data_IF_452454082817
#
_entry.id   IF_452454082817
#
_cell.length_a   1.000
_cell.length_b   1.000
_cell.length_c   1.000
_cell.angle_alpha   90.00
_cell.angle_beta   90.00
_cell.angle_gamma   90.00
#
_symmetry.space_group_name_H-M   'P 1'
#
loop_
_entity.id
_entity.type
_entity.pdbx_description
1 polymer ?
#
# COMPACT_ATOMS: atom_id res chain seq x y z
N UNK A 1 10.81 2.92 -0.02
CA UNK A 1 11.94 1.94 1.37
C UNK A 1 11.41 0.72 0.90
N UNK A 2 12.25 -0.03 1.27
CA UNK A 2 11.75 -1.40 1.23
C UNK A 2 12.25 -2.07 2.44
N UNK A 3 11.00 -2.46 3.62
CA UNK A 3 11.59 -3.27 4.33
C UNK A 3 12.43 -4.29 4.26
N UNK A 4 13.83 -4.41 5.24
CA UNK A 4 14.79 -5.43 5.17
C UNK A 4 14.36 -6.00 6.45
N UNK A 5 13.55 -5.74 7.39
CA UNK A 5 13.00 -6.67 8.85
C UNK A 5 11.91 -6.15 9.15
N UNK A 6 11.27 -6.48 10.17
CA UNK A 6 10.02 -6.29 10.44
C UNK A 6 10.72 -4.14 11.28
N UNK A 7 11.77 -4.18 11.64
CA UNK A 7 11.85 -2.97 12.13
C UNK A 7 13.10 -2.18 10.98
N UNK A 8 13.78 -2.23 10.05
CA UNK A 8 14.31 -1.53 9.28
C UNK A 8 13.99 -1.60 8.33
N UNK A 9 14.30 -0.24 7.76
CA UNK A 9 13.78 0.01 6.31
C UNK A 9 15.01 0.80 5.21
N UNK A 10 15.29 0.23 3.67
CA UNK A 10 16.97 0.73 3.34
C UNK A 10 16.32 1.97 2.64
N UNK A 11 16.83 3.30 3.09
CA UNK A 11 16.53 4.27 2.44
C UNK A 11 17.05 4.44 1.07
N UNK A 12 16.02 4.74 -0.33
CA UNK A 12 16.83 4.66 -1.65
C UNK A 12 16.88 6.53 -1.77
N UNK A 13 18.05 7.33 -1.71
CA UNK A 13 17.45 8.21 -2.20
C UNK A 13 18.42 8.53 -4.02
N UNK A 14 17.91 9.10 -4.46
CA UNK A 14 17.52 9.47 -6.01
C UNK A 14 18.25 8.08 -6.95
N UNK A 15 17.92 6.91 -6.48
CA UNK A 15 18.15 5.94 -7.36
C UNK A 15 19.36 4.96 -6.58
N UNK A 16 20.01 5.48 -5.40
CA UNK A 16 21.20 5.34 -4.55
C UNK A 16 20.58 4.80 -3.40
N UNK A 17 21.09 3.80 -2.50
CA UNK A 17 20.75 3.20 -1.44
C UNK A 17 22.33 4.14 0.08
N UNK A 18 21.11 4.90 0.60
CA UNK A 18 21.96 5.66 1.09
C UNK A 18 21.98 4.96 2.97
N UNK A 19 21.79 3.77 3.43
CA UNK A 19 21.94 3.31 4.35
C UNK A 19 20.54 2.57 5.03
N UNK A 20 20.51 1.61 5.92
CA UNK A 20 19.47 0.92 6.89
C UNK A 20 18.96 2.29 7.45
N UNK A 21 18.23 2.42 7.96
CA UNK A 21 17.21 3.04 9.04
C UNK A 21 16.56 2.05 10.29
N UNK A 22 17.01 2.03 11.48
CA UNK A 22 15.75 1.11 12.10
C UNK A 22 14.53 2.56 12.05
N UNK A 23 12.62 1.85 11.88
CA UNK A 23 11.42 2.68 12.65
C UNK A 23 12.13 4.34 12.67
N UNK A 24 12.81 3.91 14.35
CA UNK A 24 12.68 5.44 15.11
C UNK A 24 13.69 6.21 14.80
N UNK A 25 15.13 6.20 13.50
CA UNK A 25 16.14 6.94 13.48
C UNK A 25 15.21 7.22 12.26
N UNK A 26 14.29 6.48 11.53
CA UNK A 26 13.92 7.15 10.65
C UNK A 26 12.77 8.40 10.74
N UNK A 27 11.80 7.74 11.55
CA UNK A 27 10.79 9.28 12.30
C UNK A 27 11.79 10.15 13.20
N UNK A 28 13.22 9.93 13.27
CA UNK A 28 13.40 11.14 14.44
C UNK A 28 14.07 12.46 13.00
N UNK A 29 13.47 13.81 13.76
CA UNK A 29 13.53 14.89 13.43
C UNK A 29 15.17 15.61 12.64
N UNK A 30 15.59 14.60 12.86
CA UNK A 30 17.32 14.63 12.35
C UNK A 30 17.63 14.47 11.00
N UNK A 31 17.80 15.33 10.12
CA UNK A 31 18.14 14.77 8.87
C UNK A 31 16.60 14.17 7.71
N UNK A 32 15.77 14.89 8.19
CA UNK A 32 14.42 14.97 7.66
C UNK A 32 14.24 16.21 6.73
N UNK A 33 14.91 17.32 7.06
CA UNK A 33 15.24 18.66 6.15
C UNK A 33 15.78 18.55 5.11
N UNK A 34 16.47 17.62 5.29
CA UNK A 34 17.65 17.54 4.15
C UNK A 34 16.95 16.23 2.81
N UNK A 35 16.24 15.54 3.78
CA UNK A 35 15.32 14.61 2.60
C UNK A 35 14.34 15.42 2.10
N UNK A 36 13.48 16.35 2.78
CA UNK A 36 12.43 17.05 2.55
C UNK A 36 13.19 18.12 1.30
N UNK A 37 14.00 18.20 1.53
CA UNK A 37 14.50 19.54 0.25
C UNK A 37 14.97 18.51 -0.75
N UNK A 38 15.54 17.37 -0.82
CA UNK A 38 15.45 16.17 -1.85
C UNK A 38 13.94 16.20 -2.49
N UNK A 39 13.37 15.50 -2.15
CA UNK A 39 12.12 15.22 -2.11
C UNK A 39 11.35 16.47 -3.03
N UNK A 40 11.46 17.54 -2.55
CA UNK A 40 10.90 18.67 -3.06
C UNK A 40 11.34 19.17 -4.32
N UNK A 41 12.62 19.12 -4.43
CA UNK A 41 13.73 19.56 -5.75
C UNK A 41 13.40 18.14 -6.83
N UNK A 42 13.11 16.92 -6.34
CA UNK A 42 12.64 16.07 -7.16
C UNK A 42 10.95 16.14 -8.08
N UNK A 43 10.26 16.69 -7.21
CA UNK A 43 9.17 16.84 -7.82
C UNK A 43 9.17 18.20 -8.84
N UNK A 44 9.78 19.06 -8.18
CA UNK A 44 10.52 20.40 -8.88
C UNK A 44 10.57 19.94 -10.57
N UNK A 45 12.02 19.00 -10.67
CA UNK A 45 12.21 18.36 -11.75
C UNK A 45 11.04 17.62 -12.71
N UNK A 46 10.10 17.16 -11.84
CA UNK A 46 8.85 16.39 -12.54
C UNK A 46 7.92 17.28 -13.15
N UNK A 47 7.42 18.15 -12.21
CA UNK A 47 6.56 19.33 -12.57
C UNK A 47 7.06 20.61 -13.42
N UNK A 48 8.69 20.60 -13.91
CA UNK A 48 8.64 21.32 -14.99
C UNK A 48 8.53 20.69 -16.52
N UNK A 49 8.44 19.36 -16.24
CA UNK A 49 8.18 18.13 -17.59
C UNK A 49 7.08 17.93 -17.82
N UNK A 50 6.02 17.45 -16.75
CA UNK A 50 4.39 16.96 -16.63
C UNK A 50 3.71 17.83 -15.87
N UNK A 51 2.27 17.94 -16.81
CA UNK A 51 0.72 17.96 -16.43
C UNK A 51 -0.11 17.45 -16.81
N UNK A 52 -0.78 16.95 -15.79
CA UNK A 52 -0.95 17.23 -14.69
C UNK A 52 0.20 16.12 -13.97
N UNK A 53 0.61 15.95 -13.01
CA UNK A 53 1.04 15.06 -11.90
C UNK A 53 -0.02 14.70 -11.14
N UNK A 54 0.21 13.26 -11.04
CA UNK A 54 -0.60 12.74 -9.95
C UNK A 54 -0.22 11.99 -8.77
N UNK A 55 0.20 11.96 -7.37
CA UNK A 55 0.81 11.96 -6.57
C UNK A 55 -0.12 10.61 -5.83
N UNK A 56 0.77 9.44 -5.18
CA UNK A 56 0.33 8.57 -4.25
C UNK A 56 0.68 9.07 -2.94
N UNK A 57 -0.03 8.88 -1.56
CA UNK A 57 0.32 9.19 -0.20
C UNK A 57 0.28 7.57 0.07
N UNK A 58 1.17 7.51 1.31
CA UNK A 58 1.64 6.28 2.09
C UNK A 58 1.27 6.61 3.20
N UNK A 59 0.51 5.48 3.79
CA UNK A 59 0.15 5.11 5.57
C UNK A 59 -0.59 5.81 5.21
N UNK A 60 -1.27 6.85 6.70
CA UNK A 60 -2.70 7.45 6.69
C UNK A 60 -2.53 8.76 6.92
N UNK A 61 -3.00 9.63 6.72
CA UNK A 61 -3.01 11.32 6.73
C UNK A 61 -4.06 11.53 8.17
N UNK A 62 -4.42 10.83 9.13
CA UNK A 62 -4.91 10.32 10.39
C UNK A 62 -3.77 10.01 11.49
N UNK A 63 -2.43 9.42 10.99
CA UNK A 63 -1.30 9.11 12.05
C UNK A 63 -0.86 10.78 12.22
N UNK A 64 -1.69 11.62 13.38
CA UNK A 64 -0.96 12.90 13.33
C UNK A 64 0.17 13.11 14.55
N UNK A 65 0.39 11.77 15.44
CA UNK A 65 1.63 11.93 16.28
C UNK A 65 2.89 11.78 15.05
N UNK A 66 2.68 11.16 13.41
CA UNK A 66 3.75 11.03 12.67
C UNK A 66 3.87 12.63 11.53
N UNK A 67 2.74 13.51 11.79
CA UNK A 67 2.50 14.87 10.94
C UNK A 67 3.76 15.26 10.87
N UNK A 68 4.69 15.70 11.80
CA UNK A 68 5.68 16.57 11.90
C UNK A 68 7.31 15.94 11.12
N UNK A 69 6.96 14.85 10.88
CA UNK A 69 7.91 13.77 9.90
C UNK A 69 7.55 13.34 8.96
N UNK A 70 6.08 13.54 8.75
CA UNK A 70 5.68 13.26 7.70
C UNK A 70 6.35 13.84 6.03
N UNK A 71 6.56 13.36 5.14
CA UNK A 71 7.26 13.50 3.54
C UNK A 71 6.06 13.48 2.38
N UNK A 72 5.52 12.71 2.74
CA UNK A 72 4.76 11.99 1.65
C UNK A 72 3.07 12.75 1.74
N UNK A 73 1.93 12.94 2.42
CA UNK A 73 1.38 12.95 2.54
C UNK A 73 0.80 14.80 2.51
N UNK A 74 -0.07 15.09 3.55
CA UNK A 74 -0.01 16.47 3.28
C UNK A 74 1.38 17.44 3.02
N UNK A 75 2.15 17.60 3.86
CA UNK A 75 3.02 18.11 3.67
C UNK A 75 3.47 18.49 2.16
N UNK A 76 3.71 17.20 1.45
CA UNK A 76 3.76 17.46 -0.13
C UNK A 76 2.54 17.96 -0.83
N UNK A 77 1.43 17.48 -0.37
CA UNK A 77 0.70 18.02 -1.08
C UNK A 77 0.26 19.18 -1.21
N UNK A 78 0.84 19.81 0.33
CA UNK A 78 0.76 21.92 0.59
C UNK A 78 2.03 22.06 -0.52
N UNK A 79 3.03 21.36 -0.59
CA UNK A 79 4.35 21.90 -1.07
C UNK A 79 4.00 22.04 -3.06
N UNK A 80 2.88 20.95 -3.32
CA UNK A 80 2.73 20.95 -4.64
C UNK A 80 1.95 22.11 -5.03
N UNK A 81 1.29 22.49 -4.02
CA UNK A 81 -0.47 23.13 -3.91
C UNK A 81 -1.12 22.20 -4.55
N UNK A 82 -1.22 20.86 -4.28
CA UNK A 82 -2.34 20.39 -4.59
C UNK A 82 -3.02 19.76 -4.12
N UNK A 83 -4.56 19.44 -4.57
CA UNK A 83 -6.23 19.19 -4.48
C UNK A 83 -5.63 17.60 -3.75
N UNK A 84 -6.22 17.34 -2.89
CA UNK A 84 -6.31 16.19 -2.08
C UNK A 84 -7.76 15.70 -2.31
N UNK A 85 -7.15 14.14 -2.63
CA UNK A 85 -8.67 12.94 -2.66
C UNK A 85 -8.40 12.19 -2.12
N UNK A 86 -8.85 11.68 -0.94
CA UNK A 86 -9.67 10.72 0.17
C UNK A 86 -9.73 9.32 -0.44
N UNK A 87 -9.01 8.37 -0.34
CA UNK A 87 -9.46 7.08 -0.66
C UNK A 87 -9.60 5.85 0.53
N UNK A 88 -11.10 5.93 0.57
CA UNK A 88 -11.17 5.08 1.82
C UNK A 88 -11.69 3.40 1.22
N UNK A 89 -11.27 2.67 1.86
CA UNK A 89 -11.39 1.17 2.10
C UNK A 89 -12.39 0.85 2.73
N UNK A 90 -13.44 0.19 2.11
CA UNK A 90 -15.10 -0.04 2.93
C UNK A 90 -15.24 -1.67 3.54
N UNK A 91 -14.14 -2.20 2.85
CA UNK A 91 -14.23 -3.95 3.00
C UNK A 91 -13.47 -3.62 4.28
N UNK A 92 -12.29 -3.27 5.20
CA UNK A 92 -12.53 -3.42 6.46
C UNK A 92 -13.73 -2.72 7.63
N UNK A 93 -14.69 -2.44 7.38
CA UNK A 93 -15.94 -1.74 7.91
C UNK A 93 -15.10 -0.54 8.66
N UNK A 94 -16.53 0.20 8.80
CA UNK A 94 -16.31 1.71 9.86
C UNK A 94 -15.31 2.94 8.92
N UNK A 95 -15.83 2.98 7.41
CA UNK A 95 -15.70 3.81 6.64
C UNK A 95 -16.12 5.00 7.16
N UNK A 96 -17.45 5.63 7.50
CA UNK A 96 -17.62 6.51 8.25
C UNK A 96 -16.68 7.40 9.09
N UNK A 97 -16.78 7.07 10.54
CA UNK A 97 -15.54 7.02 11.52
C UNK A 97 -14.09 7.50 10.20
N UNK A 98 -13.72 6.13 9.91
CA UNK A 98 -12.31 6.47 9.38
C UNK A 98 -12.25 7.71 8.37
N UNK A 99 -13.08 7.63 7.57
CA UNK A 99 -13.39 9.44 6.63
C UNK A 99 -13.53 10.20 7.18
N UNK A 100 -14.44 10.70 8.36
CA UNK A 100 -14.94 11.59 9.21
C UNK A 100 -13.55 11.80 10.49
N UNK A 101 -13.07 10.83 10.74
CA UNK A 101 -11.77 10.91 11.49
C UNK A 101 -10.21 11.67 11.06
N UNK A 102 -10.29 11.25 9.34
CA UNK A 102 -9.22 11.66 8.42
C UNK A 102 -9.26 13.29 8.35
N UNK A 103 -10.53 13.70 7.96
CA UNK A 103 -11.01 14.82 7.91
C UNK A 103 -11.05 16.36 8.83
N UNK A 104 -11.33 15.48 9.79
CA UNK A 104 -11.71 16.09 11.34
C UNK A 104 -10.01 16.37 12.14
N UNK A 105 -9.17 15.77 11.88
CA UNK A 105 -8.00 15.67 12.58
C UNK A 105 -6.86 16.27 11.94
N UNK A 106 -7.44 17.11 9.95
CA UNK A 106 -6.69 18.05 10.19
C UNK A 106 -6.55 19.22 10.17
N UNK A 107 -5.65 20.29 10.03
CA UNK A 107 -5.46 21.59 10.03
C UNK A 107 -6.66 21.76 9.64
N UNK A 108 -7.35 22.98 9.73
CA UNK A 108 -7.88 24.01 8.98
C UNK A 108 -7.16 24.34 7.53
N UNK A 109 -5.89 24.65 7.39
CA UNK A 109 -5.29 24.90 6.07
C UNK A 109 -5.32 23.25 5.15
N UNK A 110 -5.22 22.43 5.74
CA UNK A 110 -4.88 21.20 5.23
C UNK A 110 -6.57 20.31 4.69
N UNK A 111 -7.49 20.68 5.44
CA UNK A 111 -8.52 20.67 4.75
C UNK A 111 -9.04 21.07 3.62
N UNK A 112 -8.71 22.43 3.98
CA UNK A 112 -9.11 22.86 2.48
C UNK A 112 -8.86 22.63 1.17
N UNK A 113 -7.71 21.50 1.09
CA UNK A 113 -7.20 21.06 -0.11
C UNK A 113 -7.50 19.37 -0.07
N UNK A 114 -8.86 18.97 0.34
CA UNK A 114 -9.41 17.98 0.42
C UNK A 114 -10.49 18.14 0.17
N UNK A 115 -10.29 17.52 -1.40
CA UNK A 115 -11.51 18.19 -2.41
C UNK A 115 -12.95 16.97 -2.60
N UNK A 116 -12.68 16.09 -1.81
CA UNK A 116 -13.44 14.72 -2.00
C UNK A 116 -12.86 13.87 -1.72
N UNK A 117 -14.01 12.34 -1.28
CA UNK A 117 -13.49 11.07 -1.21
C UNK A 117 -14.22 10.20 -2.07
N UNK A 118 -13.20 9.04 -2.54
CA UNK A 118 -13.57 7.93 -3.30
C UNK A 118 -13.37 6.80 -1.84
N UNK A 119 -14.84 5.91 -2.24
CA UNK A 119 -15.26 4.59 -1.28
C UNK A 119 -14.76 3.80 -2.32
N UNK A 120 -13.74 3.28 -1.94
CA UNK A 120 -13.00 1.77 -2.54
C UNK A 120 -13.49 0.36 -2.30
N UNK A 121 -13.32 -0.89 -3.01
CA UNK A 121 -13.62 -2.14 -2.44
C UNK A 121 -14.63 -2.62 -2.18
N UNK A 122 -16.36 -1.73 -2.75
CA UNK A 122 -17.80 -1.32 -2.20
C UNK A 122 -17.70 -3.48 -3.04
N UNK A 123 -18.55 -4.04 -2.08
CA UNK A 123 -19.13 -4.97 -2.08
C UNK A 123 -21.04 -5.02 -2.57
N UNK A 124 -21.19 -5.66 -3.30
CA UNK A 124 -23.12 -5.41 -2.99
C UNK A 124 -23.20 -4.47 -3.70
N UNK A 125 -24.78 -4.31 -3.44
CA UNK A 125 -25.48 -2.99 -4.44
C UNK A 125 -24.87 -1.58 -4.11
N UNK A 126 -24.71 -0.76 -5.04
CA UNK A 126 -24.07 0.69 -4.89
C UNK A 126 -25.70 1.21 -4.75
N UNK A 127 -26.52 1.10 -4.86
CA UNK A 127 -27.80 1.64 -4.62
C UNK A 127 -28.11 1.17 -3.15
N UNK A 128 -27.85 0.17 -2.43
CA UNK A 128 -28.31 0.27 -1.20
C UNK A 128 -27.03 1.50 -0.12
N UNK A 129 -25.90 2.05 -0.57
CA UNK A 129 -24.93 3.01 -0.39
C UNK A 129 -25.61 4.36 -0.59
N UNK A 130 -27.03 4.63 -1.43
CA UNK A 130 -27.10 6.21 -1.81
C UNK A 130 -27.07 7.13 -0.54
N UNK A 131 -28.00 6.66 0.92
CA UNK A 131 -28.07 7.14 1.83
C UNK A 131 -26.60 7.52 2.45
N UNK A 132 -25.60 6.18 2.52
CA UNK A 132 -24.73 6.36 3.26
C UNK A 132 -23.57 7.35 2.58
N UNK A 133 -23.81 7.55 1.34
CA UNK A 133 -22.75 8.70 0.52
C UNK A 133 -23.25 9.93 1.25
N UNK A 134 -24.79 10.32 1.36
CA UNK A 134 -25.64 11.39 1.64
C UNK A 134 -24.86 12.27 2.87
N UNK A 135 -24.68 10.96 4.25
CA UNK A 135 -24.45 11.11 5.54
C UNK A 135 -22.91 11.63 5.19
N UNK A 136 -22.18 11.02 4.56
CA UNK A 136 -21.16 11.23 4.52
C UNK A 136 -20.29 13.04 4.37
N UNK A 137 -20.98 13.06 2.99
CA UNK A 137 -20.77 14.12 2.82
C UNK A 137 -21.50 15.54 3.74
N UNK A 138 -22.56 15.17 4.34
CA UNK A 138 -23.49 15.82 5.40
C UNK A 138 -22.34 15.92 6.74
N UNK A 139 -21.70 14.92 7.05
CA UNK A 139 -20.98 14.50 7.82
C UNK A 139 -19.25 15.24 8.03
N UNK A 140 -19.03 14.99 6.29
CA UNK A 140 -17.56 15.31 6.40
C UNK A 140 -17.36 17.35 5.38
N UNK A 141 -18.53 17.25 5.20
CA UNK A 141 -18.75 18.47 4.47
C UNK A 141 -18.10 18.71 3.16
N UNK A 142 -17.70 17.48 2.84
CA UNK A 142 -16.97 17.24 1.28
C UNK A 142 -17.39 16.37 0.20
N UNK A 143 -17.51 16.17 -1.00
CA UNK A 143 -18.46 15.57 -1.97
C UNK A 143 -18.12 14.24 -1.49
N UNK A 144 -18.93 13.01 -1.89
CA UNK A 144 -18.08 11.54 -1.90
C UNK A 144 -18.36 11.62 -4.10
N UNK A 145 -16.73 11.20 -4.86
CA UNK A 145 -16.57 11.85 -5.72
C UNK A 145 -16.69 10.34 -6.63
N UNK A 146 -16.78 9.58 -5.99
CA UNK A 146 -17.26 7.96 -6.26
C UNK A 146 -16.78 7.09 -5.73
N UNK A 147 -17.69 5.63 -6.14
CA UNK A 147 -17.74 4.31 -4.96
C UNK A 147 -16.75 3.55 -6.22
N UNK A 148 -16.31 2.91 -5.66
CA UNK A 148 -15.06 2.05 -7.03
C UNK A 148 -15.61 0.59 -6.39
N UNK A 149 -16.13 -0.48 -7.14
CA UNK A 149 -16.80 -1.66 -6.69
C UNK A 149 -15.58 -2.74 -6.33
N UNK A 150 -15.41 -3.41 -5.64
CA UNK A 150 -14.34 -4.59 -4.98
C UNK A 150 -13.96 -5.60 -6.58
N UNK A 151 -12.89 -5.49 -7.19
CA UNK A 151 -12.57 -5.81 -8.58
C UNK A 151 -11.97 -7.41 -7.84
N UNK A 152 -12.18 -8.27 -8.21
CA UNK A 152 -11.62 -9.90 -8.31
C UNK A 152 -11.44 -10.42 -9.03
N UNK A 153 -10.82 -9.53 -10.24
CA UNK A 153 -10.16 -10.14 -11.37
C UNK A 153 -8.97 -9.27 -11.88
N UNK A 154 -8.59 -8.05 -10.51
CA UNK A 154 -6.96 -7.70 -10.58
C UNK A 154 -6.13 -8.18 -10.29
N UNK A 155 -4.90 -8.18 -11.01
CA UNK A 155 -4.12 -8.78 -10.69
C UNK A 155 -2.54 -7.58 -10.89
N UNK A 156 -2.55 -7.13 -10.30
CA UNK A 156 -1.73 -6.29 -9.51
C UNK A 156 -0.63 -7.21 -8.81
N UNK A 157 0.87 -6.97 -9.16
CA UNK A 157 2.06 -7.48 -8.66
C UNK A 157 2.04 -7.09 -7.13
N UNK A 158 2.17 -7.55 -6.23
CA UNK A 158 2.61 -7.36 -4.88
C UNK A 158 3.54 -6.73 -4.85
N UNK A 159 4.02 -5.60 -3.84
CA UNK A 159 5.41 -5.18 -3.64
C UNK A 159 5.67 -5.86 -2.51
N UNK A 160 5.09 -6.18 -1.53
CA UNK A 160 5.01 -6.91 -0.44
C UNK A 160 5.18 -8.43 -0.59
N UNK A 161 6.57 -8.80 0.34
CA UNK A 161 6.28 -10.25 0.44
C UNK A 161 5.50 -10.52 2.27
N UNK A 162 4.86 -9.69 2.64
CA UNK A 162 3.94 -10.11 3.93
C UNK A 162 2.82 -10.78 3.49
N UNK A 163 2.23 -10.40 2.33
CA UNK A 163 1.31 -11.49 1.48
C UNK A 163 1.24 -12.76 1.53
N UNK A 164 2.75 -13.54 1.52
CA UNK A 164 2.92 -15.12 1.82
C UNK A 164 2.28 -15.22 2.61
N UNK A 165 2.60 -14.94 3.75
CA UNK A 165 1.83 -15.34 5.29
C UNK A 165 0.28 -15.66 5.36
N UNK A 166 -0.42 -15.08 4.35
CA UNK A 166 -1.95 -15.79 4.09
C UNK A 166 -2.14 -16.45 2.63
N UNK A 167 -1.46 -16.74 2.11
CA UNK A 167 -1.17 -17.74 1.18
C UNK A 167 -1.45 -19.61 1.76
N UNK A 168 -2.37 -20.14 1.00
CA UNK A 168 -2.46 -21.86 1.32
C UNK A 168 -1.46 -22.23 1.39
N UNK A 169 -0.98 -23.09 2.36
CA UNK A 169 0.11 -24.08 3.10
C UNK A 169 0.14 -25.04 2.54
N UNK A 170 -0.74 -25.64 2.07
CA UNK A 170 -1.17 -27.39 1.31
C UNK A 170 -1.60 -27.47 0.05
N UNK A 171 -1.23 -28.48 -0.10
CA UNK A 171 -1.59 -29.27 -1.63
C UNK A 171 -2.90 -29.18 -1.28
N UNK A 172 -3.53 -29.26 -2.58
CA UNK A 172 -5.22 -29.19 -3.00
C UNK A 172 -5.13 -30.61 -4.31
N UNK A 173 -6.36 -31.32 -3.83
CA UNK A 173 -6.55 -32.76 -4.59
C UNK A 173 -7.10 -31.90 -6.11
N UNK A 174 -6.39 -32.37 -7.11
CA UNK A 174 -7.05 -32.60 -8.78
C UNK A 174 -6.12 -31.02 -9.19
N UNK A 175 -5.38 -30.95 -8.81
CA UNK A 175 -4.51 -29.71 -8.84
C UNK A 175 -2.95 -30.20 -9.33
N UNK A 176 -2.23 -29.82 -10.36
CA UNK A 176 -0.96 -29.26 -10.27
C UNK A 176 -0.43 -28.48 -8.82
N UNK A 177 0.43 -29.34 -7.81
CA UNK A 177 0.62 -28.61 -6.64
C UNK A 177 1.98 -28.23 -7.15
N UNK A 178 2.24 -27.19 -6.83
CA UNK A 178 3.48 -26.34 -7.24
C UNK A 178 3.53 -26.15 -5.27
N UNK A 179 4.90 -26.00 -4.71
CA UNK A 179 5.55 -25.74 -3.63
C UNK A 179 6.46 -24.74 -3.88
N UNK A 180 6.61 -23.68 -3.18
CA UNK A 180 7.97 -22.69 -3.53
C UNK A 180 8.36 -22.85 -1.63
N UNK A 181 9.57 -23.06 -1.91
CA UNK A 181 10.56 -23.17 -0.51
C UNK A 181 10.45 -21.77 -0.14
N UNK A 182 9.25 -21.22 1.29
CA UNK A 182 9.56 -20.14 1.91
C UNK A 182 10.77 -19.77 2.41
N UNK A 183 11.22 -19.06 1.75
CA UNK A 183 13.20 -18.88 2.84
C UNK A 183 12.98 -17.96 3.09
N UNK A 184 13.53 -17.54 4.63
CA UNK A 184 13.88 -16.43 5.01
C UNK A 184 13.52 -15.05 4.35
N UNK A 185 13.83 -14.53 3.46
CA UNK A 185 14.48 -13.29 2.50
C UNK A 185 14.06 -13.84 1.22
N UNK A 186 12.71 -13.93 0.69
CA UNK A 186 12.15 -14.26 -0.62
C UNK A 186 12.34 -13.23 -1.26
N UNK A 187 13.19 -13.47 -2.34
CA UNK A 187 13.15 -11.72 -3.37
C UNK A 187 12.47 -12.72 -4.90
N UNK A 188 11.87 -11.65 -5.44
CA UNK A 188 11.32 -12.07 -7.24
C UNK A 188 10.12 -12.97 -6.55
N UNK A 189 9.30 -13.21 -5.54
CA UNK A 189 8.07 -14.14 -5.45
C UNK A 189 7.12 -13.66 -7.03
N UNK A 190 6.84 -12.24 -7.94
CA UNK A 190 6.33 -12.12 -8.41
C UNK A 190 6.52 -13.01 -9.70
N UNK A 191 7.83 -13.69 -10.09
CA UNK A 191 7.89 -14.64 -10.81
C UNK A 191 6.98 -15.66 -11.08
N UNK A 192 6.53 -16.50 -9.71
CA UNK A 192 5.24 -17.24 -9.95
C UNK A 192 3.72 -16.47 -10.09
N UNK A 193 4.07 -15.33 -10.24
CA UNK A 193 2.50 -15.24 -10.68
C UNK A 193 1.43 -16.35 -12.00
N UNK A 194 2.59 -16.32 -12.76
CA UNK A 194 1.84 -16.74 -14.09
C UNK A 194 1.82 -18.18 -13.70
N UNK A 195 2.39 -19.04 -12.87
CA UNK A 195 2.14 -20.12 -12.31
C UNK A 195 0.63 -20.22 -11.61
N UNK A 196 0.22 -19.40 -10.72
CA UNK A 196 -1.01 -18.93 -9.77
C UNK A 196 -1.87 -18.42 -10.51
N UNK A 197 -1.65 -17.97 -11.82
CA UNK A 197 -2.77 -18.19 -12.76
C UNK A 197 -3.36 -18.88 -13.25
N UNK A 198 -3.02 -20.01 -13.50
CA UNK A 198 -3.08 -21.11 -14.03
C UNK A 198 -4.19 -21.93 -13.32
N UNK A 199 -5.35 -22.18 -13.85
CA UNK A 199 -6.41 -23.07 -13.28
C UNK A 199 -6.40 -24.12 -12.73
N UNK A 200 -5.25 -24.90 -13.71
CA UNK A 200 -4.94 -26.71 -13.31
C UNK A 200 -3.89 -26.60 -12.24
N UNK A 201 -3.51 -25.41 -11.50
CA UNK A 201 -1.64 -25.17 -10.80
C UNK A 201 -2.50 -24.86 -9.62
N UNK A 202 -1.85 -25.32 -8.55
CA UNK A 202 -1.99 -24.91 -7.21
C UNK A 202 -0.57 -24.22 -6.83
N UNK A 203 -0.37 -23.45 -6.57
CA UNK A 203 0.58 -22.88 -5.77
C UNK A 203 0.49 -22.53 -4.44
N UNK A 204 1.80 -23.19 -3.61
CA UNK A 204 2.08 -22.63 -2.52
C UNK A 204 2.76 -22.56 -1.84
N UNK A 205 3.44 -21.86 -0.70
CA UNK A 205 4.26 -21.32 0.05
C UNK A 205 4.61 -22.26 1.52
N UNK A 206 5.89 -22.75 1.79
CA UNK A 206 5.54 -23.37 3.05
C UNK A 206 7.70 -23.88 3.05
N UNK A 207 8.00 -23.88 4.38
CA UNK A 207 9.10 -24.12 4.98
C UNK A 207 8.66 -25.70 5.64
N UNK A 208 7.61 -26.06 5.49
CA UNK A 208 7.76 -27.55 6.56
C UNK A 208 7.60 -28.79 5.23
N UNK A 209 8.80 -29.65 5.74
CA UNK A 209 9.00 -30.59 4.61
C UNK A 209 8.27 -31.73 4.40
N UNK A 210 6.94 -31.95 5.21
CA UNK A 210 5.52 -32.78 5.19
C UNK A 210 5.03 -31.85 4.16
N UNK A 211 5.17 -30.75 4.24
CA UNK A 211 4.27 -30.51 2.96
C UNK A 211 4.67 -30.14 1.54
N UNK A 212 6.22 -29.74 1.65
CA UNK A 212 6.60 -30.45 0.64
C UNK A 212 6.76 -31.85 -0.16
N UNK A 213 6.38 -32.63 0.69
CA UNK A 213 6.23 -33.83 0.54
C UNK A 213 5.06 -34.38 -0.50
N UNK A 214 4.00 -33.38 -0.23
CA UNK A 214 2.90 -33.57 -1.20
C UNK A 214 2.71 -32.69 -2.57
N UNK A 215 4.10 -31.89 -2.89
CA UNK A 215 3.85 -31.11 -4.07
C UNK A 215 4.05 -32.30 -5.24
N UNK A 216 3.70 -31.70 -6.33
CA UNK A 216 4.19 -32.33 -7.98
C UNK A 216 5.73 -31.39 -8.30
N UNK A 217 5.36 -30.63 -8.41
CA UNK A 217 6.87 -29.66 -7.91
C UNK A 217 7.43 -29.06 -6.82
N UNK A 218 8.58 -28.80 -6.78
CA UNK A 218 9.38 -27.98 -5.66
C UNK A 218 9.91 -26.94 -6.47
N UNK A 219 9.93 -25.68 -5.98
CA UNK A 219 10.80 -24.86 -6.47
C UNK A 219 11.32 -24.01 -5.06
N UNK A 220 12.63 -23.86 -5.62
CA UNK A 220 13.97 -23.19 -4.77
C UNK A 220 14.16 -21.92 -5.48
N UNK A 221 13.26 -20.60 -4.74
CA UNK A 221 13.55 -19.61 -5.17
C UNK A 221 15.23 -18.59 -4.69
N UNK A 222 14.92 -17.92 -5.41
CA UNK A 222 16.45 -16.83 -5.18
C UNK A 222 16.04 -16.71 -3.85
N UNK A 223 17.72 -16.44 -3.09
CA UNK A 223 17.14 -14.96 -1.77
C UNK A 223 18.14 -14.47 -1.73
N UNK A 224 18.72 -13.68 -1.02
CA UNK A 224 19.64 -12.78 -1.04
C UNK A 224 20.98 -13.67 -0.23
N UNK A 225 20.42 -14.15 0.91
CA UNK A 225 21.23 -14.90 1.73
C UNK A 225 20.82 -16.45 1.98
N UNK A 226 21.12 -17.26 1.58
CA UNK A 226 20.97 -18.72 1.54
C UNK A 226 22.14 -19.37 2.37
#
# INVERSE_FOLDING_TARGET
DRPSSDHTSQVVLNGRPIGNRNAFEYFRKEGREELRQEVNAAFDRLAARYNPIVMEGAGSISEINLRDTDLVNMPMACYADADVILVADIDRGGVFASVYGSVMLQTPEDKKRIKGVIINKFRGDIRLFESGVKMMEDLCGIPVLGIIPYYRNIHIEEEDSVVLDYKRMQAVEGKINIAVVLLRHLSNFTDFNRLERDERVHLYYTNNTEDLAKADIILLPGSKST
#
